data_IF_848616213809
#
_entry.id   IF_848616213809
#
_cell.length_a   1.000
_cell.length_b   1.000
_cell.length_c   1.000
_cell.angle_alpha   90.00
_cell.angle_beta   90.00
_cell.angle_gamma   90.00
#
_symmetry.space_group_name_H-M   'P 1'
#
loop_
_entity.id
_entity.type
_entity.pdbx_description
1 polymer ?
#
# COMPACT_ATOMS: atom_id res chain seq x y z
N UNK A 1 -39.73 1.48 9.67
CA UNK A 1 -39.14 0.31 10.47
C UNK A 1 -39.39 -0.91 9.12
N UNK A 2 -37.62 -0.93 8.45
CA UNK A 2 -37.49 -2.12 7.83
C UNK A 2 -36.31 -2.74 8.16
N UNK A 3 -35.95 -3.97 9.48
CA UNK A 3 -34.25 -3.92 9.29
C UNK A 3 -34.55 -4.70 8.42
N UNK A 4 -33.29 -4.75 7.38
CA UNK A 4 -33.17 -5.64 6.21
C UNK A 4 -32.49 -6.38 6.67
N UNK A 5 -32.76 -7.68 6.00
CA UNK A 5 -32.18 -9.20 6.31
C UNK A 5 -30.86 -9.22 5.94
N UNK A 6 -29.79 -8.95 7.32
CA UNK A 6 -28.45 -8.90 7.18
C UNK A 6 -27.75 -10.12 7.73
N UNK A 7 -27.10 -11.16 6.79
CA UNK A 7 -26.13 -12.10 7.71
C UNK A 7 -24.86 -11.43 7.80
N UNK A 8 -25.13 -11.66 9.29
CA UNK A 8 -23.16 -11.65 9.74
C UNK A 8 -22.43 -12.99 9.60
N UNK A 9 -21.27 -12.98 8.75
CA UNK A 9 -20.50 -14.13 8.69
C UNK A 9 -20.11 -14.79 10.05
N UNK A 10 -20.71 -16.36 10.44
CA UNK A 10 -20.88 -16.83 11.71
C UNK A 10 -19.91 -17.70 11.18
N UNK A 11 -19.01 -18.16 12.55
CA UNK A 11 -18.52 -19.92 12.55
C UNK A 11 -19.29 -20.83 12.71
N UNK A 12 -19.94 -21.31 11.51
CA UNK A 12 -20.65 -23.02 11.93
C UNK A 12 -18.92 -24.07 11.68
N UNK A 13 -19.15 -25.10 12.63
CA UNK A 13 -18.15 -26.29 12.70
C UNK A 13 -18.88 -27.36 11.52
N UNK A 14 -18.58 -27.58 10.18
CA UNK A 14 -18.73 -28.43 9.82
C UNK A 14 -17.87 -29.71 9.53
N UNK A 15 -18.13 -30.64 10.15
CA UNK A 15 -17.34 -32.20 10.13
C UNK A 15 -16.59 -32.24 8.33
N UNK A 16 -15.45 -32.73 8.65
CA UNK A 16 -14.84 -33.12 7.74
C UNK A 16 -15.46 -34.44 7.04
N UNK A 17 -15.11 -34.71 6.12
CA UNK A 17 -15.12 -36.12 4.86
C UNK A 17 -14.08 -36.39 4.15
N UNK A 18 -13.49 -37.02 4.69
CA UNK A 18 -11.74 -37.47 3.77
C UNK A 18 -12.85 -38.28 2.66
N UNK A 19 -12.00 -38.08 1.36
CA UNK A 19 -12.00 -38.74 0.01
C UNK A 19 -10.04 -38.59 0.09
N UNK A 20 -9.77 -40.35 -0.36
CA UNK A 20 -8.33 -40.49 -1.05
C UNK A 20 -8.75 -40.96 -2.39
N UNK A 21 -7.47 -40.98 -2.43
CA UNK A 21 -7.31 -41.76 -3.89
C UNK A 21 -6.48 -40.95 -4.90
N UNK A 22 -5.00 -41.30 -5.19
CA UNK A 22 -4.20 -42.41 -5.99
C UNK A 22 -4.04 -41.74 -7.30
N UNK A 23 -2.60 -41.49 -7.42
CA UNK A 23 -1.59 -41.73 -8.70
C UNK A 23 -1.64 -42.53 -9.68
N UNK A 24 -1.70 -42.52 -10.73
CA UNK A 24 -0.44 -43.61 -11.32
C UNK A 24 0.15 -42.35 -12.46
N UNK A 25 1.97 -42.75 -12.50
CA UNK A 25 2.90 -42.68 -13.27
C UNK A 25 2.74 -42.92 -14.54
N UNK A 26 3.42 -42.65 -15.68
CA UNK A 26 4.31 -42.73 -16.28
C UNK A 26 4.56 -41.83 -17.74
N UNK A 27 5.78 -41.84 -18.32
CA UNK A 27 7.06 -42.40 -18.74
C UNK A 27 7.58 -41.10 -19.63
N UNK A 28 9.13 -41.21 -19.61
CA UNK A 28 9.73 -41.22 -20.80
C UNK A 28 9.42 -41.55 -22.08
N UNK A 29 9.88 -40.31 -23.09
CA UNK A 29 10.60 -40.22 -24.07
C UNK A 29 11.23 -39.02 -24.66
N UNK A 30 12.99 -39.47 -25.02
CA UNK A 30 13.33 -38.40 -24.96
C UNK A 30 13.83 -38.36 -26.91
N UNK A 31 14.10 -37.25 -27.21
CA UNK A 31 14.48 -36.84 -28.44
C UNK A 31 15.51 -35.47 -28.53
N UNK A 32 17.33 -36.23 -29.09
CA UNK A 32 18.31 -35.19 -28.92
C UNK A 32 18.13 -34.82 -30.71
N UNK A 33 18.68 -33.78 -31.20
CA UNK A 33 19.38 -33.01 -32.01
C UNK A 33 18.59 -32.65 -32.90
N UNK A 34 19.06 -31.24 -33.10
CA UNK A 34 19.24 -30.11 -34.12
C UNK A 34 19.62 -28.92 -34.20
N UNK A 35 20.39 -28.16 -33.55
CA UNK A 35 20.57 -27.18 -33.41
C UNK A 35 22.46 -26.88 -34.09
N UNK A 36 22.93 -26.30 -35.20
CA UNK A 36 22.85 -24.68 -34.70
C UNK A 36 23.18 -23.83 -36.19
N UNK A 37 22.32 -23.10 -36.50
CA UNK A 37 22.26 -21.94 -37.97
C UNK A 37 21.94 -20.83 -37.04
N UNK A 38 21.27 -20.54 -36.33
CA UNK A 38 20.19 -19.08 -36.38
C UNK A 38 20.74 -18.52 -34.91
N UNK A 39 22.29 -18.51 -34.31
CA UNK A 39 22.54 -17.78 -32.99
C UNK A 39 23.25 -16.68 -33.67
N UNK A 40 23.48 -16.51 -35.06
CA UNK A 40 24.74 -15.41 -35.55
C UNK A 40 24.30 -13.92 -35.80
N UNK A 41 22.61 -14.17 -36.13
CA UNK A 41 22.11 -12.61 -36.89
C UNK A 41 21.32 -12.32 -35.82
N UNK A 42 20.76 -12.96 -34.64
CA UNK A 42 20.16 -11.90 -33.56
C UNK A 42 20.83 -10.88 -32.62
N UNK A 43 22.15 -11.74 -32.33
CA UNK A 43 22.86 -10.54 -31.41
C UNK A 43 23.03 -8.96 -31.96
N UNK A 44 23.56 -9.16 -33.26
CA UNK A 44 23.65 -7.49 -34.03
C UNK A 44 22.12 -7.11 -33.36
N UNK A 45 20.72 -7.61 -33.71
CA UNK A 45 19.69 -6.04 -33.50
C UNK A 45 19.14 -6.01 -32.13
N UNK A 46 20.22 -6.41 -31.87
CA UNK A 46 20.25 -6.26 -29.91
C UNK A 46 20.61 -4.87 -29.38
N UNK A 47 21.34 -4.51 -30.01
CA UNK A 47 22.59 -3.42 -29.76
C UNK A 47 22.45 -1.96 -29.86
N UNK A 48 21.03 -2.16 -31.05
CA UNK A 48 20.60 -1.02 -31.83
C UNK A 48 19.28 -0.25 -31.19
N UNK A 49 18.70 -0.86 -30.56
CA UNK A 49 17.27 -0.34 -29.82
C UNK A 49 17.08 -0.57 -28.20
N UNK A 50 18.22 -0.29 -27.43
CA UNK A 50 17.84 -0.06 -25.92
C UNK A 50 17.62 1.49 -26.50
N UNK A 51 16.68 1.30 -25.57
CA UNK A 51 16.28 2.98 -24.86
C UNK A 51 17.22 3.56 -23.72
N UNK A 52 17.31 4.63 -23.87
CA UNK A 52 18.34 5.82 -22.96
C UNK A 52 17.71 5.83 -22.02
N UNK A 53 18.46 5.15 -20.98
CA UNK A 53 18.03 5.28 -20.05
C UNK A 53 18.26 6.53 -18.96
N UNK A 54 17.61 7.05 -18.62
CA UNK A 54 17.61 8.22 -18.11
C UNK A 54 18.81 8.51 -17.09
N UNK A 55 19.61 9.25 -16.71
CA UNK A 55 20.78 9.47 -15.75
C UNK A 55 20.15 9.11 -14.22
N UNK A 56 20.35 8.40 -13.74
CA UNK A 56 20.01 8.41 -12.41
C UNK A 56 21.03 9.41 -11.86
N UNK A 57 20.26 10.51 -11.19
CA UNK A 57 20.99 11.96 -10.90
C UNK A 57 21.21 11.69 -9.47
N UNK A 58 21.42 10.68 -8.65
CA UNK A 58 21.88 10.34 -7.51
C UNK A 58 23.60 9.85 -8.11
N UNK A 59 23.81 8.87 -9.32
CA UNK A 59 25.35 8.85 -9.67
C UNK A 59 25.82 10.34 -9.82
N UNK A 60 26.76 10.11 -8.89
CA UNK A 60 27.45 11.43 -8.77
C UNK A 60 29.00 11.15 -9.77
N UNK A 61 29.20 11.59 -10.52
CA UNK A 61 30.77 11.08 -11.06
C UNK A 61 31.62 11.05 -10.42
N UNK A 62 32.61 9.87 -11.17
CA UNK A 62 33.61 9.58 -10.16
C UNK A 62 35.60 10.34 -10.26
N UNK A 63 34.80 11.92 -9.36
CA UNK A 63 35.82 12.42 -9.56
C UNK A 63 36.35 12.26 -7.63
N UNK A 64 37.59 11.24 -7.72
CA UNK A 64 38.49 11.11 -6.43
C UNK A 64 38.49 12.15 -5.07
N UNK A 65 37.66 12.16 -4.52
CA UNK A 65 37.41 12.53 -3.08
C UNK A 65 36.95 11.83 -2.52
N UNK A 66 37.18 11.03 -1.21
CA UNK A 66 36.25 10.35 0.17
C UNK A 66 36.37 10.81 0.94
N UNK A 67 34.91 12.07 1.18
CA UNK A 67 34.25 12.57 1.44
C UNK A 67 33.52 12.08 2.76
N UNK A 68 34.35 11.71 3.60
CA UNK A 68 33.26 11.18 4.87
C UNK A 68 31.66 11.06 4.89
N UNK A 69 31.76 12.18 4.39
CA UNK A 69 30.09 12.00 4.56
C UNK A 69 28.95 11.63 3.29
N UNK A 70 29.83 11.06 2.17
CA UNK A 70 29.23 10.06 1.24
C UNK A 70 29.03 8.42 1.49
N UNK A 71 29.63 8.21 2.41
CA UNK A 71 29.70 6.83 3.01
C UNK A 71 28.58 6.26 3.88
N UNK A 72 28.11 7.69 4.68
CA UNK A 72 27.01 7.11 5.51
C UNK A 72 25.66 7.50 4.97
N UNK A 73 25.29 7.87 4.01
CA UNK A 73 24.14 7.59 3.26
C UNK A 73 23.76 6.44 2.77
N UNK A 74 22.11 6.02 3.29
CA UNK A 74 22.19 4.71 3.38
C UNK A 74 21.99 3.81 2.31
N UNK A 75 21.30 4.91 0.98
CA UNK A 75 21.36 4.36 -0.20
C UNK A 75 23.00 4.23 -0.85
N UNK A 76 23.75 4.48 -0.45
CA UNK A 76 25.24 4.16 -0.79
C UNK A 76 25.20 2.59 -0.68
N UNK A 77 24.59 2.26 0.09
CA UNK A 77 25.05 0.59 0.38
C UNK A 77 24.14 -0.46 -0.75
N UNK A 78 24.84 -0.94 -1.44
CA UNK A 78 24.71 -2.28 -2.24
C UNK A 78 23.45 -3.47 -1.82
N UNK A 79 22.54 -2.99 -2.16
CA UNK A 79 21.61 -4.43 -1.73
C UNK A 79 22.41 -5.83 -2.50
N UNK A 80 21.64 -7.04 -1.88
CA UNK A 80 21.92 -8.03 -2.05
C UNK A 80 20.53 -8.81 -2.37
N UNK A 81 19.32 -7.92 -2.58
CA UNK A 81 18.25 -8.83 -3.26
C UNK A 81 17.32 -7.38 -3.83
N UNK A 82 16.43 -8.05 -4.62
CA UNK A 82 15.51 -7.31 -5.49
C UNK A 82 14.34 -7.73 -5.62
N UNK A 83 12.93 -7.16 -5.46
CA UNK A 83 11.89 -7.30 -5.34
C UNK A 83 11.49 -6.69 -6.80
N UNK A 84 10.35 -7.80 -7.82
CA UNK A 84 9.61 -7.57 -8.65
C UNK A 84 8.31 -8.19 -8.64
N UNK A 85 7.02 -7.79 -9.42
CA UNK A 85 6.60 -8.30 -9.87
C UNK A 85 6.65 -9.73 -10.28
N UNK A 86 5.84 -10.71 -9.88
CA UNK A 86 6.32 -12.07 -10.80
C UNK A 86 5.26 -12.47 -11.66
N UNK A 87 5.99 -12.96 -12.87
CA UNK A 87 5.20 -12.92 -14.49
C UNK A 87 4.00 -13.76 -13.85
N UNK A 88 4.24 -14.74 -12.90
CA UNK A 88 3.29 -16.13 -13.26
C UNK A 88 1.51 -15.32 -13.13
N UNK A 89 0.99 -14.30 -12.49
CA UNK A 89 0.19 -13.71 -12.43
C UNK A 89 -0.21 -12.91 -13.58
N UNK A 90 0.65 -12.20 -14.13
CA UNK A 90 0.48 -11.47 -15.52
C UNK A 90 -0.03 -12.02 -16.33
N UNK A 91 -0.49 -13.82 -16.57
CA UNK A 91 -0.80 -14.02 -18.06
C UNK A 91 -2.51 -14.16 -17.70
N UNK A 92 -3.09 -14.05 -16.54
CA UNK A 92 -4.68 -14.22 -16.40
C UNK A 92 -4.56 -15.41 -16.21
N UNK A 93 -5.63 -15.78 -15.70
CA UNK A 93 -6.48 -17.49 -16.39
C UNK A 93 -7.82 -17.40 -16.05
N UNK A 94 -8.57 -17.52 -17.17
CA UNK A 94 -9.66 -17.00 -17.86
C UNK A 94 -10.54 -17.51 -16.95
N UNK A 95 -11.83 -16.89 -16.54
CA UNK A 95 -13.10 -17.06 -15.61
C UNK A 95 -14.03 -18.07 -16.60
N UNK A 96 -14.68 -19.25 -15.54
CA UNK A 96 -15.72 -19.75 -16.36
C UNK A 96 -16.56 -19.08 -17.31
N UNK A 97 -17.41 -19.53 -17.91
CA UNK A 97 -18.67 -18.56 -18.92
C UNK A 97 -19.23 -18.57 -18.00
N UNK A 98 -19.83 -19.24 -17.10
CA UNK A 98 -20.88 -19.10 -15.84
C UNK A 98 -20.90 -18.37 -15.43
N UNK A 99 -21.75 -17.32 -14.68
CA UNK A 99 -21.49 -16.64 -13.31
C UNK A 99 -22.26 -17.14 -12.09
N UNK A 100 -22.49 -16.84 -10.75
CA UNK A 100 -22.83 -17.43 -9.73
C UNK A 100 -24.10 -16.45 -9.52
N UNK A 101 -23.33 -14.82 -9.96
CA UNK A 101 -24.57 -13.45 -9.99
C UNK A 101 -23.53 -12.34 -9.67
N UNK A 102 -24.22 -11.43 -9.55
CA UNK A 102 -23.25 -10.26 -8.76
C UNK A 102 -22.74 -9.45 -7.63
N UNK A 103 -21.68 -8.69 -7.86
CA UNK A 103 -21.34 -8.64 -6.33
C UNK A 103 -20.64 -7.72 -6.68
N UNK A 104 -21.14 -6.40 -5.40
CA UNK A 104 -20.74 -5.11 -5.57
C UNK A 104 -19.82 -4.89 -3.99
N UNK A 105 -18.74 -4.10 -3.84
CA UNK A 105 -17.68 -4.23 -3.25
C UNK A 105 -18.53 -2.78 -2.26
N UNK A 106 -18.54 -2.99 -1.39
CA UNK A 106 -18.52 -1.74 -0.29
C UNK A 106 -17.28 -1.75 0.63
N UNK A 107 -16.92 -0.66 0.07
CA UNK A 107 -15.54 -0.02 0.59
C UNK A 107 -15.87 1.21 1.47
N UNK A 108 -14.79 0.97 2.49
CA UNK A 108 -14.76 2.05 3.74
C UNK A 108 -13.92 2.57 4.21
N UNK A 109 -13.52 4.05 4.85
CA UNK A 109 -12.54 4.27 5.34
C UNK A 109 -11.56 5.25 4.33
N UNK A 110 -10.57 6.08 4.60
CA UNK A 110 -10.01 6.39 3.22
C UNK A 110 -9.31 6.20 2.59
N UNK A 111 -8.57 6.65 1.73
CA UNK A 111 -8.52 6.17 0.05
C UNK A 111 -7.74 4.57 0.29
N UNK A 112 -6.58 4.64 0.66
CA UNK A 112 -5.65 3.21 0.79
C UNK A 112 -5.62 1.93 1.50
N UNK A 113 -7.49 2.20 2.76
CA UNK A 113 -8.70 1.22 3.04
C UNK A 113 -9.62 1.08 1.73
N UNK A 114 -9.87 2.15 1.34
CA UNK A 114 -11.18 1.66 -0.13
C UNK A 114 -10.18 1.22 -1.18
N UNK A 115 -8.43 0.84 -1.29
CA UNK A 115 -8.15 0.01 -2.63
C UNK A 115 -7.62 -0.68 -1.94
N UNK A 116 -7.48 -1.08 -0.77
CA UNK A 116 -7.44 -2.75 -0.12
C UNK A 116 -8.45 -3.61 -0.40
N UNK A 117 -9.73 -2.61 -0.14
CA UNK A 117 -10.86 -3.69 0.02
C UNK A 117 -11.15 -3.77 -1.38
N UNK A 118 -11.07 -2.65 -2.65
CA UNK A 118 -11.36 -2.99 -3.43
C UNK A 118 -10.26 -4.66 -4.25
N UNK A 119 -8.86 -4.96 -3.44
CA UNK A 119 -7.54 -5.71 -4.15
C UNK A 119 -8.06 -7.05 -3.76
N UNK A 120 -9.24 -6.54 -2.36
CA UNK A 120 -9.59 -7.74 -1.76
C UNK A 120 -10.98 -8.43 -2.33
N UNK A 121 -12.06 -7.33 -2.81
CA UNK A 121 -13.21 -6.83 -3.65
C UNK A 121 -12.70 -8.26 -4.81
N UNK A 122 -11.56 -7.77 -5.79
CA UNK A 122 -11.40 -8.67 -6.95
C UNK A 122 -11.13 -10.03 -6.85
N UNK A 123 -10.35 -9.99 -5.89
CA UNK A 123 -9.79 -11.93 -6.00
C UNK A 123 -11.10 -12.57 -5.00
N UNK A 124 -11.76 -11.81 -4.28
CA UNK A 124 -13.18 -12.18 -3.51
C UNK A 124 -14.09 -12.81 -4.75
N UNK A 125 -14.67 -11.76 -5.70
CA UNK A 125 -15.42 -11.82 -7.06
C UNK A 125 -15.00 -12.90 -8.16
N UNK A 126 -13.55 -12.98 -8.05
CA UNK A 126 -13.17 -14.25 -8.64
C UNK A 126 -12.80 -15.74 -8.13
N UNK A 127 -12.83 -15.44 -6.43
CA UNK A 127 -13.13 -16.75 -6.27
C UNK A 127 -14.60 -17.61 -5.94
N UNK A 128 -15.46 -16.67 -6.00
CA UNK A 128 -16.90 -16.63 -5.95
C UNK A 128 -17.42 -17.47 -7.66
N UNK A 129 -17.09 -16.90 -8.36
CA UNK A 129 -17.16 -16.45 -9.60
C UNK A 129 -18.30 -16.01 -9.59
N UNK A 130 -17.96 -14.30 -9.72
CA UNK A 130 -19.24 -13.48 -9.74
C UNK A 130 -18.97 -12.52 -10.89
N UNK A 131 -19.65 -11.91 -11.17
CA UNK A 131 -19.61 -10.46 -12.12
C UNK A 131 -19.30 -9.29 -11.12
N UNK A 132 -18.47 -8.53 -11.21
CA UNK A 132 -18.46 -7.85 -9.96
C UNK A 132 -18.59 -6.38 -10.65
N UNK A 133 -20.10 -5.57 -9.79
CA UNK A 133 -20.55 -4.45 -10.35
C UNK A 133 -19.45 -3.11 -9.61
N UNK A 134 -19.34 -2.05 -10.42
CA UNK A 134 -18.17 -1.12 -10.33
C UNK A 134 -18.52 -0.84 -8.62
N UNK A 135 -17.82 -0.26 -8.13
CA UNK A 135 -17.70 -0.61 -6.35
C UNK A 135 -18.18 0.58 -5.93
N UNK A 136 -18.82 0.54 -4.68
CA UNK A 136 -19.35 1.89 -4.00
C UNK A 136 -18.69 1.89 -2.38
N UNK A 137 -18.11 3.79 -2.78
CA UNK A 137 -17.60 4.32 -1.65
C UNK A 137 -18.57 4.57 -0.43
N UNK A 138 -18.03 4.19 0.88
CA UNK A 138 -18.85 4.67 2.00
C UNK A 138 -18.70 6.10 2.23
N UNK A 139 -19.73 6.57 2.44
CA UNK A 139 -19.54 8.38 2.58
C UNK A 139 -18.74 8.20 4.55
N UNK A 140 -17.87 8.94 4.20
CA UNK A 140 -17.32 9.04 5.84
C UNK A 140 -17.53 9.67 6.45
N UNK A 141 -17.78 9.66 7.22
CA UNK A 141 -18.72 10.75 8.11
C UNK A 141 -17.91 11.94 8.92
N UNK A 142 -16.63 11.33 9.23
CA UNK A 142 -15.30 11.17 9.88
C UNK A 142 -14.31 12.69 9.17
N UNK A 143 -14.47 12.03 7.66
CA UNK A 143 -14.22 13.53 6.87
C UNK A 143 -14.93 14.06 5.91
N UNK A 144 -16.08 14.12 6.05
CA UNK A 144 -16.78 14.65 4.97
C UNK A 144 -16.93 14.56 3.99
N UNK A 145 -16.07 12.94 3.17
CA UNK A 145 -16.33 12.56 2.52
C UNK A 145 -17.06 12.00 1.07
N UNK A 146 -17.55 12.17 0.29
CA UNK A 146 -18.77 11.63 -0.08
C UNK A 146 -17.97 10.86 -1.83
N UNK A 147 -16.64 11.17 -2.16
CA UNK A 147 -16.10 10.70 -3.50
C UNK A 147 -16.63 9.42 -4.00
N UNK A 148 -17.34 9.32 -4.89
CA UNK A 148 -17.32 7.89 -5.61
C UNK A 148 -16.11 7.42 -6.06
N UNK A 149 -15.86 6.19 -6.78
CA UNK A 149 -14.94 5.07 -7.24
C UNK A 149 -14.60 5.86 -8.62
N UNK A 150 -14.94 6.83 -9.56
CA UNK A 150 -14.85 7.77 -10.83
C UNK A 150 -14.25 8.96 -10.17
N UNK A 151 -14.43 9.40 -8.92
CA UNK A 151 -13.91 10.75 -8.82
C UNK A 151 -12.44 10.36 -8.94
N UNK A 152 -12.12 9.21 -7.89
CA UNK A 152 -10.35 8.84 -8.05
C UNK A 152 -10.05 8.14 -8.91
N UNK A 153 -10.49 7.08 -9.46
CA UNK A 153 -10.26 6.04 -10.28
C UNK A 153 -10.66 6.18 -11.75
N UNK A 154 -10.11 5.86 -13.17
CA UNK A 154 -10.26 5.88 -14.17
C UNK A 154 -10.99 4.15 -14.57
N UNK A 155 -12.33 4.59 -14.90
CA UNK A 155 -13.50 3.39 -14.55
C UNK A 155 -13.17 2.08 -15.84
N UNK A 156 -12.87 3.01 -17.12
CA UNK A 156 -12.80 2.39 -18.52
C UNK A 156 -11.41 1.47 -18.37
N UNK A 157 -10.15 2.12 -18.05
CA UNK A 157 -9.16 1.48 -17.41
C UNK A 157 -9.39 0.28 -16.75
N UNK A 158 -10.11 0.72 -15.61
CA UNK A 158 -10.18 -0.40 -14.58
C UNK A 158 -10.65 -2.07 -15.44
N UNK A 159 -11.73 -1.67 -16.10
CA UNK A 159 -12.70 -2.80 -16.19
C UNK A 159 -12.02 -2.78 -17.65
N UNK A 160 -11.13 -2.72 -18.61
CA UNK A 160 -10.14 -3.33 -19.33
C UNK A 160 -9.12 -3.83 -18.77
N UNK A 161 -8.33 -3.24 -17.67
CA UNK A 161 -7.32 -4.01 -17.31
C UNK A 161 -8.16 -5.13 -16.43
N UNK A 162 -8.81 -5.15 -15.81
CA UNK A 162 -9.43 -6.64 -14.85
C UNK A 162 -10.18 -7.63 -16.08
N UNK A 163 -9.79 -7.29 -17.26
CA UNK A 163 -10.88 -8.27 -18.11
C UNK A 163 -9.81 -9.87 -18.23
N UNK A 164 -10.44 -10.49 -18.48
CA UNK A 164 -9.76 -11.90 -18.00
C UNK A 164 -8.95 -12.12 -16.63
N UNK A 165 -9.19 -11.22 -15.82
CA UNK A 165 -9.52 -12.26 -14.43
C UNK A 165 -10.57 -11.96 -13.72
N UNK A 166 -11.45 -10.98 -14.02
CA UNK A 166 -12.88 -10.45 -13.29
C UNK A 166 -13.66 -9.80 -14.45
N UNK A 167 -14.87 -10.54 -14.64
CA UNK A 167 -15.70 -9.45 -15.29
C UNK A 167 -16.22 -8.18 -14.48
N UNK A 168 -16.00 -7.27 -14.98
CA UNK A 168 -16.17 -6.12 -14.05
C UNK A 168 -17.53 -5.22 -15.17
N UNK A 169 -18.82 -4.68 -14.87
CA UNK A 169 -19.43 -4.34 -15.42
C UNK A 169 -20.09 -2.81 -14.43
N UNK A 170 -20.59 -1.84 -15.27
CA UNK A 170 -20.38 -0.39 -14.49
C UNK A 170 -22.65 -0.39 -14.43
N UNK A 171 -23.07 -1.35 -14.54
CA UNK A 171 -24.09 -0.91 -14.28
C UNK A 171 -24.76 -2.73 -14.15
N UNK A 172 -25.51 -3.38 -13.67
CA UNK A 172 -26.40 -4.33 -13.63
C UNK A 172 -27.76 -4.98 -14.52
N UNK A 173 -27.97 -5.76 -14.89
CA UNK A 173 -29.25 -5.72 -15.97
C UNK A 173 -30.27 -5.25 -14.82
N UNK A 174 -30.96 -4.66 -16.05
CA UNK A 174 -32.65 -3.63 -14.88
C UNK A 174 -33.29 -4.75 -14.60
N UNK A 175 -33.34 -5.93 -14.72
CA UNK A 175 -34.48 -6.74 -13.87
C UNK A 175 -33.69 -7.13 -12.56
N UNK A 176 -32.49 -6.93 -12.38
CA UNK A 176 -32.12 -7.04 -11.36
C UNK A 176 -31.85 -6.06 -10.12
N UNK A 177 -31.16 -4.74 -10.55
CA UNK A 177 -31.06 -3.61 -9.93
C UNK A 177 -32.48 -3.05 -9.59
N UNK A 178 -33.84 -3.67 -9.89
CA UNK A 178 -34.85 -3.35 -9.19
C UNK A 178 -35.33 -3.79 -7.79
N UNK A 179 -33.91 -4.83 -7.13
CA UNK A 179 -33.84 -4.88 -6.11
C UNK A 179 -32.82 -4.60 -5.28
N UNK A 180 -33.13 -4.12 -4.11
CA UNK A 180 -31.44 -4.12 -3.33
C UNK A 180 -30.84 -4.87 -3.34
N UNK A 181 -29.42 -4.64 -3.12
CA UNK A 181 -28.22 -5.59 -2.84
C UNK A 181 -28.62 -6.73 -1.57
N UNK A 182 -28.73 -7.52 -1.08
CA UNK A 182 -28.36 -8.30 0.09
C UNK A 182 -26.98 -8.13 0.42
N UNK A 183 -26.96 -7.36 1.76
CA UNK A 183 -26.08 -6.96 2.32
C UNK A 183 -25.09 -8.04 3.28
N UNK A 184 -23.82 -8.43 3.19
CA UNK A 184 -22.47 -9.14 3.57
C UNK A 184 -21.94 -8.90 4.11
N UNK A 185 -21.80 -8.42 5.68
CA UNK A 185 -20.83 -7.38 6.45
C UNK A 185 -20.06 -8.69 6.84
N UNK A 186 -18.75 -8.78 6.41
CA UNK A 186 -17.73 -9.52 7.17
C UNK A 186 -16.12 -8.79 7.96
N UNK A 187 -16.71 -7.36 8.04
CA UNK A 187 -15.54 -6.59 9.15
C UNK A 187 -15.27 -7.34 10.12
N UNK A 188 -16.45 -7.64 10.90
CA UNK A 188 -16.12 -8.24 12.18
C UNK A 188 -14.87 -9.27 12.45
N UNK A 189 -15.05 -10.10 11.32
CA UNK A 189 -14.33 -11.31 11.25
C UNK A 189 -12.70 -11.16 11.93
N UNK A 190 -11.96 -11.97 12.28
CA UNK A 190 -11.24 -12.33 13.36
C UNK A 190 -10.83 -13.84 12.87
N UNK A 191 -9.69 -13.98 12.05
CA UNK A 191 -8.70 -15.47 12.12
C UNK A 191 -9.51 -15.82 10.56
N UNK A 192 -9.14 -16.81 10.29
CA UNK A 192 -9.42 -17.30 8.75
C UNK A 192 -11.33 -18.32 9.05
N UNK A 193 -11.54 -17.37 7.79
CA UNK A 193 -13.08 -18.18 7.35
C UNK A 193 -12.73 -18.46 5.51
N UNK A 194 -13.77 -18.51 5.41
CA UNK A 194 -13.58 -19.44 3.84
C UNK A 194 -14.67 -18.51 3.11
N UNK A 195 -14.84 -18.08 2.16
CA UNK A 195 -15.93 -16.70 1.44
C UNK A 195 -16.93 -17.66 0.47
N UNK A 196 -16.38 -19.35 0.43
CA UNK A 196 -16.81 -20.17 -1.04
C UNK A 196 -17.71 -20.43 -0.04
N UNK A 197 -17.40 -20.92 1.54
CA UNK A 197 -18.61 -21.56 2.12
C UNK A 197 -19.65 -20.71 2.67
N UNK A 198 -18.79 -19.21 3.29
CA UNK A 198 -19.93 -18.44 3.77
C UNK A 198 -20.85 -17.39 3.24
N UNK A 199 -20.07 -16.78 1.45
CA UNK A 199 -20.66 -16.02 1.03
C UNK A 199 -21.44 -16.68 -0.37
N UNK A 200 -20.81 -17.58 -0.92
CA UNK A 200 -21.17 -18.28 -2.21
C UNK A 200 -22.93 -18.12 -1.72
N UNK A 201 -23.32 -19.29 -1.18
CA UNK A 201 -24.94 -19.42 -0.78
C UNK A 201 -25.87 -18.17 -0.68
N UNK A 202 -25.64 -17.15 0.00
CA UNK A 202 -25.92 -16.43 -0.43
C UNK A 202 -25.96 -15.38 -1.60
N UNK A 203 -24.65 -15.17 -2.46
CA UNK A 203 -24.68 -14.97 -3.70
C UNK A 203 -25.48 -15.67 -4.53
N UNK A 204 -26.02 -17.26 -4.61
CA UNK A 204 -26.34 -18.32 -5.20
C UNK A 204 -27.79 -18.08 -5.38
N UNK A 205 -28.26 -17.46 -3.96
CA UNK A 205 -29.87 -17.44 -3.70
C UNK A 205 -30.32 -15.36 -3.91
N UNK A 206 -29.44 -14.98 -3.84
CA UNK A 206 -29.87 -13.91 -4.07
C UNK A 206 -29.31 -13.19 -5.40
N UNK A 207 -28.82 -13.72 -6.18
CA UNK A 207 -28.30 -13.45 -7.40
C UNK A 207 -27.28 -11.92 -7.45
N UNK A 208 -27.51 -11.12 -6.46
CA UNK A 208 -27.28 -10.11 -6.14
C UNK A 208 -26.81 -8.92 -4.68
N UNK A 209 -25.47 -9.25 -4.42
CA UNK A 209 -25.21 -9.50 -2.89
C UNK A 209 -24.06 -7.73 -3.02
N UNK A 210 -24.04 -7.37 -1.80
CA UNK A 210 -23.36 -6.26 -1.10
C UNK A 210 -22.24 -6.68 -0.59
N UNK A 211 -21.27 -6.68 -0.44
CA UNK A 211 -20.01 -7.77 0.39
C UNK A 211 -19.21 -6.41 1.11
N UNK A 212 -19.03 -6.90 1.99
CA UNK A 212 -17.70 -5.65 2.85
C UNK A 212 -16.59 -6.30 3.24
N UNK A 213 -15.57 -6.60 2.49
CA UNK A 213 -14.45 -7.61 3.06
C UNK A 213 -13.97 -7.78 4.20
N UNK A 214 -13.68 -9.06 4.81
CA UNK A 214 -12.99 -9.39 6.19
C UNK A 214 -11.66 -8.29 5.96
N UNK A 215 -11.25 -7.47 7.16
CA UNK A 215 -10.02 -6.87 7.47
C UNK A 215 -9.16 -7.59 7.62
N UNK A 216 -9.06 -9.08 7.50
CA UNK A 216 -7.48 -9.65 7.91
C UNK A 216 -8.09 -11.14 7.42
N UNK A 217 -7.09 -11.28 6.00
CA UNK A 217 -7.38 -12.38 5.09
C UNK A 217 -6.17 -13.22 4.93
N UNK A 218 -6.25 -14.68 5.28
CA UNK A 218 -5.14 -15.09 4.78
C UNK A 218 -4.87 -15.49 3.20
N UNK A 219 -4.62 -14.45 2.31
CA UNK A 219 -4.87 -14.89 1.27
C UNK A 219 -4.02 -15.93 0.45
N UNK A 220 -2.88 -16.53 1.47
CA UNK A 220 -2.11 -17.00 0.96
C UNK A 220 -2.58 -18.83 0.88
N UNK A 221 -3.51 -18.77 1.35
CA UNK A 221 -4.87 -19.56 1.03
C UNK A 221 -5.70 -19.61 -0.22
N UNK A 222 -5.62 -18.78 -1.41
CA UNK A 222 -6.64 -18.53 -2.13
C UNK A 222 -5.69 -18.85 -3.04
N UNK A 223 -6.86 -19.84 -4.38
CA UNK A 223 -6.68 -20.34 -5.50
C UNK A 223 -5.52 -19.33 -6.24
N UNK A 224 -4.33 -20.23 -7.10
CA UNK A 224 -3.41 -19.32 -7.86
C UNK A 224 -4.29 -17.85 -9.06
N UNK A 225 -5.21 -18.40 -9.47
CA UNK A 225 -6.35 -17.36 -10.08
C UNK A 225 -7.20 -16.37 -9.47
N UNK A 226 -6.95 -16.56 -8.33
CA UNK A 226 -7.89 -16.16 -7.06
C UNK A 226 -6.43 -14.32 -6.68
N UNK A 227 -5.74 -15.33 -6.42
CA UNK A 227 -4.02 -14.38 -6.35
C UNK A 227 -4.10 -13.74 -7.75
N UNK A 228 -3.83 -14.09 -8.68
CA UNK A 228 -3.63 -13.26 -9.70
C UNK A 228 -4.48 -12.39 -10.32
N UNK A 229 -5.83 -12.45 -9.69
CA UNK A 229 -7.03 -11.23 -9.47
C UNK A 229 -6.53 -10.48 -8.86
N UNK A 230 -6.58 -10.38 -7.80
CA UNK A 230 -5.98 -10.14 -6.45
C UNK A 230 -4.62 -8.91 -7.22
N UNK A 231 -3.71 -9.44 -7.69
CA UNK A 231 -2.50 -9.09 -7.94
C UNK A 231 -2.42 -8.09 -9.15
N UNK A 232 -3.18 -8.20 -10.55
CA UNK A 232 -3.60 -7.43 -11.20
C UNK A 232 -4.69 -6.41 -10.91
N UNK A 233 -5.43 -6.68 -10.17
CA UNK A 233 -6.38 -5.69 -9.62
C UNK A 233 -5.29 -4.17 -8.81
N UNK A 234 -4.89 -5.02 -7.96
CA UNK A 234 -4.45 -3.86 -6.89
C UNK A 234 -3.58 -3.44 -7.38
N UNK A 235 -2.59 -4.20 -8.42
CA UNK A 235 -1.04 -3.19 -8.90
C UNK A 235 -0.89 -2.95 -10.45
N UNK A 236 -1.75 -3.00 -11.03
CA UNK A 236 -1.91 -2.42 -12.36
C UNK A 236 -3.86 -2.21 -12.82
N UNK A 237 -4.84 -2.34 -12.65
CA UNK A 237 -5.90 -1.71 -12.84
C UNK A 237 -5.87 -0.56 -12.22
N UNK A 238 -6.11 -0.28 -10.72
CA UNK A 238 -6.30 0.94 -10.28
C UNK A 238 -5.31 2.17 -10.36
N UNK A 239 -5.43 2.84 -11.56
CA UNK A 239 -4.89 3.85 -11.78
C UNK A 239 -6.26 5.23 -11.98
N UNK A 240 -5.04 6.32 -11.61
CA UNK A 240 -6.18 7.54 -11.04
C UNK A 240 -6.79 8.38 -12.45
N UNK A 241 -7.82 8.99 -12.42
CA UNK A 241 -8.47 9.36 -13.31
C UNK A 241 -8.29 10.52 -13.85
N UNK A 242 -8.41 10.99 -15.31
CA UNK A 242 -6.89 12.39 -16.39
C UNK A 242 -7.20 13.12 -14.97
N UNK A 243 -7.95 13.47 -14.55
CA UNK A 243 -8.32 15.24 -13.65
C UNK A 243 -7.50 14.96 -12.34
N UNK A 244 -7.42 13.77 -12.01
CA UNK A 244 -6.16 13.57 -10.65
C UNK A 244 -5.10 13.24 -11.15
N UNK A 245 -4.58 12.76 -11.90
CA UNK A 245 -3.37 12.15 -12.38
C UNK A 245 -3.10 13.51 -13.07
N UNK A 246 -3.47 14.28 -13.89
CA UNK A 246 -3.14 15.70 -14.48
C UNK A 246 -2.45 16.78 -13.15
N UNK A 247 -3.50 16.60 -11.89
CA UNK A 247 -3.10 18.27 -10.86
C UNK A 247 -2.09 16.79 -10.22
N UNK A 248 -1.90 15.89 -10.05
CA UNK A 248 -0.87 15.05 -9.23
C UNK A 248 0.69 15.12 -10.11
N UNK A 249 0.36 15.23 -11.37
CA UNK A 249 1.82 15.62 -12.59
C UNK A 249 2.17 17.11 -12.19
N UNK A 250 1.06 18.58 -12.08
CA UNK A 250 1.33 19.40 -11.67
C UNK A 250 2.03 19.89 -10.39
N UNK A 251 1.89 19.01 -9.39
CA UNK A 251 2.33 19.19 -7.79
C UNK A 251 4.21 18.15 -8.27
N UNK A 252 4.19 17.31 -9.05
CA UNK A 252 5.37 16.48 -8.47
C UNK A 252 6.56 17.23 -9.87
N UNK A 253 5.77 18.23 -10.81
CA UNK A 253 6.53 19.24 -11.09
C UNK A 253 6.67 20.71 -10.82
N UNK A 254 6.15 20.91 -9.75
CA UNK A 254 6.67 21.77 -8.82
C UNK A 254 7.34 21.56 -7.95
N UNK A 255 7.90 20.45 -7.80
CA UNK A 255 8.85 20.17 -6.65
C UNK A 255 9.86 20.17 -7.44
N UNK A 256 11.18 20.85 -6.71
CA UNK A 256 12.99 20.62 -7.29
C UNK A 256 13.36 19.72 -7.01
N UNK A 257 13.45 18.94 -8.12
CA UNK A 257 14.39 17.67 -8.37
C UNK A 257 15.82 17.23 -7.99
N UNK A 258 16.63 16.38 -7.37
CA UNK A 258 15.44 15.16 -6.81
C UNK A 258 14.84 15.73 -5.36
N UNK A 259 14.02 14.84 -4.95
CA UNK A 259 13.14 14.95 -4.26
C UNK A 259 12.78 13.39 -2.87
N UNK A 260 12.58 13.77 -1.88
CA UNK A 260 12.65 12.74 -1.03
C UNK A 260 11.05 13.12 -0.80
N UNK A 261 9.94 11.79 -0.87
CA UNK A 261 8.88 12.24 -0.40
C UNK A 261 9.06 11.32 0.94
N UNK A 262 8.28 12.02 2.28
CA UNK A 262 8.21 11.72 3.37
C UNK A 262 6.83 11.23 3.87
N UNK A 263 6.32 10.51 3.92
CA UNK A 263 5.36 9.89 4.96
C UNK A 263 5.24 10.13 6.38
N UNK A 264 4.81 11.10 6.96
CA UNK A 264 5.32 11.66 8.21
C UNK A 264 3.44 11.73 8.69
N UNK A 265 3.45 10.29 9.52
CA UNK A 265 2.05 10.04 10.89
C UNK A 265 2.24 10.34 11.99
N UNK A 266 1.76 11.72 12.28
CA UNK A 266 1.72 12.67 13.75
C UNK A 266 0.86 12.81 13.63
N UNK A 267 -0.41 12.47 13.30
CA UNK A 267 -1.85 13.62 13.53
C UNK A 267 -2.37 12.98 14.69
N UNK A 268 -3.23 13.99 15.14
CA UNK A 268 -4.35 14.09 16.28
C UNK A 268 -5.28 12.27 16.60
N UNK A 269 -5.54 12.28 14.75
CA UNK A 269 -6.45 10.94 15.04
C UNK A 269 -5.24 9.70 15.08
N UNK A 270 -4.38 9.73 14.23
CA UNK A 270 -3.25 8.82 14.34
C UNK A 270 -2.55 8.53 15.83
N UNK A 271 -2.32 9.20 16.70
CA UNK A 271 -1.72 9.54 17.74
C UNK A 271 -2.52 8.82 19.04
N UNK A 272 -4.21 9.40 18.88
CA UNK A 272 -5.15 9.16 19.46
C UNK A 272 -5.58 7.34 19.52
N UNK A 273 -5.24 7.01 18.42
CA UNK A 273 -5.28 5.82 18.02
C UNK A 273 -4.64 4.28 18.60
N UNK A 274 -3.05 5.04 18.40
CA UNK A 274 -2.19 4.80 18.95
C UNK A 274 -1.92 4.28 20.27
N UNK A 275 -2.59 4.95 21.08
CA UNK A 275 -2.91 4.93 22.73
C UNK A 275 -1.52 5.28 23.16
N UNK A 276 -0.24 6.24 22.30
CA UNK A 276 0.75 6.50 23.02
C UNK A 276 0.64 7.35 23.90
N UNK A 277 1.37 7.91 24.90
CA UNK A 277 1.63 9.13 25.64
C UNK A 277 2.76 9.69 25.03
N UNK A 278 2.53 11.41 25.02
CA UNK A 278 3.72 11.95 24.24
C UNK A 278 3.80 13.03 25.27
N UNK A 279 5.31 13.62 25.72
CA UNK A 279 5.02 14.44 26.86
C UNK A 279 5.85 15.95 25.86
N UNK A 280 5.61 16.89 26.64
CA UNK A 280 6.16 17.97 25.80
C UNK A 280 5.11 18.64 24.24
N UNK A 281 4.15 18.01 24.47
CA UNK A 281 3.19 18.29 23.38
C UNK A 281 3.00 20.08 23.62
N UNK A 282 2.72 20.66 22.54
CA UNK A 282 2.23 22.29 22.33
C UNK A 282 0.68 21.98 23.06
N UNK A 283 0.09 23.01 23.65
CA UNK A 283 -1.06 23.05 24.19
C UNK A 283 -2.16 23.26 23.22
N UNK A 284 -1.80 23.54 21.62
CA UNK A 284 -2.19 23.02 20.91
C UNK A 284 -2.41 22.20 20.26
N UNK A 285 -1.38 21.17 20.32
CA UNK A 285 -1.17 19.43 19.78
C UNK A 285 -2.32 18.97 21.33
N UNK A 286 -1.66 19.14 22.08
CA UNK A 286 -2.67 18.42 23.48
C UNK A 286 -4.39 18.65 23.22
N UNK A 287 -4.34 19.72 22.83
CA UNK A 287 -6.26 20.75 22.46
C UNK A 287 -6.22 19.34 21.63
N UNK A 288 -5.81 19.81 20.10
CA UNK A 288 -6.65 18.36 18.92
C UNK A 288 -6.20 17.08 19.19
N UNK A 289 -5.55 16.62 20.05
CA UNK A 289 -5.38 15.17 20.75
C UNK A 289 -6.33 14.59 21.31
N UNK A 290 -6.38 15.49 22.60
CA UNK A 290 -7.79 15.00 23.32
C UNK A 290 -9.18 15.13 22.98
N UNK A 291 -9.43 15.80 21.53
CA UNK A 291 -10.58 16.12 20.98
C UNK A 291 -10.99 14.79 19.80
N UNK A 292 -9.48 14.26 19.27
CA UNK A 292 -9.28 13.33 18.66
C UNK A 292 -9.12 11.71 18.88
N UNK A 293 -9.50 11.94 20.55
CA UNK A 293 -9.29 11.44 21.68
C UNK A 293 -11.19 10.35 21.90
N UNK A 294 -11.72 11.21 22.26
CA UNK A 294 -13.01 11.48 22.49
C UNK A 294 -13.05 9.88 23.84
N UNK A 295 -14.51 9.71 24.12
CA UNK A 295 -14.37 8.96 25.64
C UNK A 295 -13.47 7.79 25.17
N UNK A 296 -13.54 7.01 24.02
CA UNK A 296 -13.36 5.63 24.02
C UNK A 296 -11.83 5.27 24.14
N UNK A 297 -10.67 6.16 23.98
CA UNK A 297 -9.48 5.51 23.68
C UNK A 297 -8.23 6.19 24.95
N UNK A 298 -8.64 5.55 25.81
CA UNK A 298 -7.94 5.67 27.19
C UNK A 298 -6.20 5.28 26.43
N UNK A 299 -5.64 6.39 27.36
CA UNK A 299 -3.68 6.52 26.90
C UNK A 299 -3.37 5.69 28.25
N UNK A 300 -2.36 4.64 26.99
CA UNK A 300 -1.59 3.26 28.00
C UNK A 300 -0.16 3.88 28.70
N UNK A 301 -0.62 3.50 29.80
CA UNK A 301 0.31 4.36 31.18
C UNK A 301 1.27 2.97 31.27
N UNK A 302 2.60 3.58 32.23
CA UNK A 302 3.53 2.75 33.28
C UNK A 302 3.74 1.59 31.97
N UNK A 303 4.11 0.20 32.78
CA UNK A 303 4.53 -0.72 31.97
C UNK A 303 3.92 -1.39 30.64
N UNK A 304 2.59 -1.10 30.55
CA UNK A 304 2.12 -1.28 28.94
C UNK A 304 1.99 0.05 28.44
N UNK A 305 2.41 1.20 28.53
CA UNK A 305 2.84 1.64 27.61
C UNK A 305 4.58 1.54 27.28
N UNK A 306 5.26 1.29 27.64
CA UNK A 306 6.34 0.28 27.79
C UNK A 306 6.89 -0.06 26.98
N UNK A 307 6.19 -1.09 27.02
CA UNK A 307 6.13 -2.23 26.12
C UNK A 307 5.33 -2.16 24.58
N UNK A 308 4.41 -1.52 24.80
CA UNK A 308 3.45 -0.83 23.62
C UNK A 308 4.77 -0.01 22.52
N UNK A 309 5.37 0.86 23.42
CA UNK A 309 6.31 1.71 22.60
C UNK A 309 7.74 0.42 21.97
N UNK A 310 8.50 0.17 22.94
CA UNK A 310 9.64 -0.92 22.44
C UNK A 310 8.83 -2.16 21.36
N UNK A 311 7.41 -2.26 20.79
CA UNK A 311 6.85 -2.75 20.51
C UNK A 311 7.02 -2.14 19.12
N UNK A 312 7.28 -1.15 18.66
CA UNK A 312 7.43 -0.17 17.52
C UNK A 312 5.70 0.67 17.44
N UNK A 313 5.25 0.55 18.07
CA UNK A 313 3.71 0.91 18.22
C UNK A 313 3.12 2.08 18.38
N UNK A 314 4.08 3.04 18.60
CA UNK A 314 3.94 4.36 18.77
C UNK A 314 4.51 5.07 17.33
N UNK A 315 3.94 6.56 16.99
CA UNK A 315 4.39 7.06 16.01
C UNK A 315 5.43 8.03 16.32
N UNK A 316 6.58 7.58 15.45
CA UNK A 316 7.60 8.79 15.93
C UNK A 316 7.16 10.00 15.69
N UNK A 317 8.07 11.00 16.39
CA UNK A 317 7.76 12.79 16.33
C UNK A 317 8.27 13.21 15.19
N UNK A 318 7.83 14.60 14.95
CA UNK A 318 8.91 15.51 13.52
C UNK A 318 10.55 15.28 14.30
N UNK A 319 10.49 15.74 15.67
CA UNK A 319 11.81 15.61 15.86
C UNK A 319 12.28 14.10 15.76
N UNK A 320 11.61 13.40 16.14
CA UNK A 320 12.35 11.76 16.07
C UNK A 320 12.78 11.32 15.00
N UNK A 321 11.96 11.85 13.79
CA UNK A 321 12.36 11.30 12.55
C UNK A 321 13.08 12.19 11.75
N UNK A 322 13.38 13.57 12.19
CA UNK A 322 14.26 14.71 11.61
C UNK A 322 15.89 13.65 12.02
N UNK A 323 15.78 13.74 13.26
CA UNK A 323 17.02 12.98 13.86
C UNK A 323 17.37 11.44 13.59
N UNK A 324 16.44 10.84 13.01
CA UNK A 324 16.84 9.40 12.44
C UNK A 324 17.02 9.55 10.92
N UNK A 325 16.55 10.65 10.21
CA UNK A 325 17.14 10.87 8.67
C UNK A 325 18.19 11.48 8.58
N UNK A 326 18.98 12.62 9.45
CA UNK A 326 20.17 12.77 9.88
C UNK A 326 21.27 11.48 10.32
N UNK A 327 20.83 10.52 11.29
CA UNK A 327 21.49 9.45 11.21
C UNK A 327 21.40 8.25 10.21
N UNK A 328 20.44 8.36 8.96
CA UNK A 328 20.57 7.81 7.81
C UNK A 328 21.55 8.48 6.73
N UNK A 329 22.29 9.45 7.03
CA UNK A 329 22.73 10.63 5.75
C UNK A 329 21.92 11.42 4.81
N UNK A 330 20.85 11.26 5.80
CA UNK A 330 20.35 12.26 4.49
C UNK A 330 20.31 13.85 4.79
N UNK A 331 20.85 14.29 3.55
CA UNK A 331 21.55 15.60 3.87
C UNK A 331 20.30 17.08 4.57
N UNK A 332 20.78 18.02 5.28
CA UNK A 332 19.21 18.86 5.52
C UNK A 332 18.98 19.68 4.60
N UNK A 333 19.75 19.70 3.54
CA UNK A 333 19.12 20.59 2.08
C UNK A 333 18.59 19.72 1.05
N UNK A 334 18.05 18.28 1.74
CA UNK A 334 17.52 17.52 0.70
C UNK A 334 15.82 18.42 0.70
N UNK A 335 15.31 18.35 -0.68
CA UNK A 335 14.03 18.87 -1.06
C UNK A 335 13.38 17.37 -0.41
N UNK A 336 11.92 17.79 0.50
CA UNK A 336 11.00 17.05 1.01
C UNK A 336 10.11 17.59 0.38
N UNK A 337 9.38 16.73 0.08
CA UNK A 337 8.04 16.20 -0.13
C UNK A 337 7.09 15.83 1.04
N UNK A 338 6.40 16.41 1.95
CA UNK A 338 5.56 16.24 3.14
C UNK A 338 4.36 15.38 2.51
N UNK A 339 3.94 13.93 2.23
CA UNK A 339 2.93 13.33 2.62
C UNK A 339 2.53 12.84 3.79
N UNK A 340 1.47 13.91 4.32
CA UNK A 340 0.96 14.19 5.36
C UNK A 340 -0.32 14.20 5.58
N UNK A 341 -1.56 14.10 6.15
CA UNK A 341 -3.05 14.34 6.64
C UNK A 341 -2.90 16.01 6.99
N UNK A 342 -4.04 16.82 7.15
CA UNK A 342 -4.14 17.93 7.68
C UNK A 342 -4.00 17.90 9.35
N UNK A 343 -3.34 19.02 10.02
CA UNK A 343 -3.12 18.87 11.01
C UNK A 343 -1.95 18.47 11.78
N UNK A 344 -0.97 18.07 10.95
CA UNK A 344 0.11 17.61 11.16
C UNK A 344 0.75 18.45 12.88
N UNK A 345 1.28 17.79 13.59
CA UNK A 345 1.40 17.97 15.21
C UNK A 345 2.98 18.27 15.12
N UNK A 346 3.50 19.00 15.90
CA UNK A 346 5.00 19.86 16.14
C UNK A 346 5.77 19.37 15.15
N UNK A 347 5.26 20.77 13.91
CA UNK A 347 6.07 20.14 12.72
C UNK A 347 7.76 21.42 12.77
N UNK A 348 7.35 21.57 13.56
CA UNK A 348 8.45 22.81 14.01
C UNK A 348 9.82 21.65 14.16
N UNK A 349 9.74 21.01 14.99
CA UNK A 349 11.11 20.34 15.42
C UNK A 349 11.63 19.33 13.95
N UNK A 350 10.83 19.47 13.15
CA UNK A 350 10.73 18.64 11.77
C UNK A 350 11.73 19.87 10.91
N UNK A 351 11.35 20.96 10.95
CA UNK A 351 11.26 21.98 9.97
C UNK A 351 12.33 22.90 10.49
N UNK A 352 13.09 22.50 11.82
CA UNK A 352 13.90 23.52 12.10
C UNK A 352 15.84 22.75 11.61
N UNK A 353 15.61 21.15 11.03
CA UNK A 353 16.38 20.61 10.47
C UNK A 353 16.50 20.78 9.27
N UNK A 354 15.43 20.39 8.50
CA UNK A 354 15.18 20.37 6.83
C UNK A 354 14.15 21.94 6.40
N UNK A 355 14.55 22.66 5.71
CA UNK A 355 13.85 23.49 5.24
C UNK A 355 13.69 23.93 4.43
N UNK A 356 13.89 23.00 3.28
CA UNK A 356 13.22 22.35 1.75
C UNK A 356 11.91 21.44 2.21
N UNK A 357 10.90 22.02 2.37
CA UNK A 357 9.30 21.56 2.46
C UNK A 357 8.45 22.11 1.30
N UNK A 358 7.73 20.67 1.08
CA UNK A 358 6.61 20.98 0.15
C UNK A 358 5.88 20.14 0.48
N UNK A 359 4.30 20.56 0.52
CA UNK A 359 3.18 19.76 0.28
C UNK A 359 2.19 20.09 -0.46
N UNK A 360 1.22 19.24 -0.29
CA UNK A 360 0.07 19.53 -1.25
C UNK A 360 -0.60 20.80 -1.04
N UNK A 361 -0.50 21.29 -0.32
CA UNK A 361 -1.27 22.69 0.62
C UNK A 361 -0.35 23.82 0.21
N UNK A 362 0.77 23.77 -0.46
CA UNK A 362 1.65 24.89 -0.54
C UNK A 362 1.74 25.00 -1.71
N UNK A 363 1.80 23.68 -2.40
CA UNK A 363 2.01 24.14 -3.65
C UNK A 363 0.53 24.14 -4.96
N UNK A 364 -0.81 24.11 -4.36
CA UNK A 364 -1.66 24.47 -5.07
C UNK A 364 -2.50 25.69 -4.95
N UNK A 365 -2.98 25.79 -5.57
CA UNK A 365 -4.26 27.04 -4.96
C UNK A 365 -5.00 26.64 -4.11
N UNK A 366 -4.74 27.53 -3.58
CA UNK A 366 -5.88 27.44 -2.08
C UNK A 366 -6.88 27.06 -2.11
N UNK A 367 -7.91 27.96 -3.31
CA UNK A 367 -9.08 27.44 -3.46
C UNK A 367 -9.23 25.78 -4.05
N UNK A 368 -8.45 25.83 -5.14
CA UNK A 368 -8.92 24.29 -5.35
C UNK A 368 -8.00 22.73 -4.22
N UNK A 369 -7.18 23.35 -3.73
CA UNK A 369 -7.07 22.72 -2.14
C UNK A 369 -8.37 22.18 -1.54
N UNK A 370 -9.05 23.40 -1.26
CA UNK A 370 -10.36 23.37 -0.55
C UNK A 370 -11.87 23.15 -1.09
N UNK A 371 -11.06 22.95 -2.51
CA UNK A 371 -12.41 22.49 -3.44
C UNK A 371 -12.59 20.29 -2.96
N UNK A 372 -10.98 20.01 -2.60
CA UNK A 372 -10.78 18.45 -3.45
C UNK A 372 -11.37 18.23 -1.88
N UNK A 373 -12.02 16.85 -2.28
CA UNK A 373 -12.31 15.81 -1.28
C UNK A 373 -11.10 15.15 -0.80
N UNK A 374 -11.43 14.44 0.35
CA UNK A 374 -9.87 14.03 0.90
C UNK A 374 -9.42 12.94 0.20
N UNK A 375 -10.31 11.76 -0.40
CA UNK A 375 -10.07 10.82 -1.16
C UNK A 375 -8.96 11.08 -2.11
N UNK A 376 -9.43 12.36 -3.06
CA UNK A 376 -9.00 12.81 -4.24
C UNK A 376 -6.59 13.71 -3.27
N UNK A 377 -7.13 14.18 -2.07
CA UNK A 377 -6.17 14.67 -1.74
C UNK A 377 -4.94 13.62 -1.56
N UNK A 378 -5.41 12.64 -0.76
CA UNK A 378 -4.46 11.68 -0.27
C UNK A 378 -4.32 10.80 -1.78
N UNK A 379 -5.15 10.84 -2.81
CA UNK A 379 -4.48 10.76 -4.22
C UNK A 379 -3.21 11.15 -4.85
N UNK A 380 -3.27 12.43 -4.65
CA UNK A 380 -1.89 13.18 -4.68
C UNK A 380 -0.74 13.00 -3.98
N UNK A 381 -1.34 12.91 -2.96
CA UNK A 381 0.20 12.54 -2.01
C UNK A 381 0.51 11.20 -2.04
N UNK A 382 0.00 9.95 -2.90
CA UNK A 382 0.20 9.19 -3.09
C UNK A 382 0.91 8.65 -4.15
N UNK A 383 0.77 9.59 -5.80
CA UNK A 383 1.46 9.78 -6.70
C UNK A 383 2.39 10.34 -6.40
N UNK A 384 2.26 11.31 -5.96
CA UNK A 384 3.71 11.91 -5.73
C UNK A 384 4.57 11.51 -4.94
N UNK A 385 4.58 10.46 -3.93
CA UNK A 385 5.31 9.48 -3.48
C UNK A 385 5.51 7.90 -4.03
N UNK A 386 5.04 7.98 -4.96
CA UNK A 386 5.17 6.74 -5.94
C UNK A 386 6.32 7.08 -6.91
N UNK A 387 6.02 8.94 -7.32
CA UNK A 387 7.00 9.24 -8.31
C UNK A 387 8.26 9.87 -7.77
N UNK A 388 8.33 9.89 -6.41
CA UNK A 388 9.57 10.93 -6.00
C UNK A 388 10.95 9.80 -6.41
N UNK A 389 12.06 10.58 -6.21
CA UNK A 389 13.10 9.92 -5.96
C UNK A 389 13.35 9.03 -5.05
N UNK A 390 12.56 9.36 -3.59
CA UNK A 390 13.10 7.98 -2.69
C UNK A 390 12.23 8.05 -1.83
N UNK A 391 11.56 7.33 -0.93
CA UNK A 391 10.64 7.34 -0.26
C UNK A 391 10.99 6.92 0.72
N UNK A 392 10.59 7.38 2.27
CA UNK A 392 10.53 7.20 3.50
C UNK A 392 8.96 7.43 4.05
N UNK A 393 8.67 6.28 4.96
CA UNK A 393 7.56 5.75 5.31
C UNK A 393 8.12 5.83 7.04
N UNK A 394 7.44 6.45 8.17
CA UNK A 394 7.41 6.80 9.48
C UNK A 394 6.57 5.49 9.93
N UNK A 395 5.56 5.42 9.87
CA UNK A 395 4.27 4.11 9.91
C UNK A 395 4.22 3.65 8.62
N UNK A 396 3.95 1.70 9.45
CA UNK A 396 3.83 1.18 7.80
C UNK A 396 2.42 0.64 7.89
N UNK A 397 1.42 1.61 7.32
CA UNK A 397 0.07 1.39 6.78
C UNK A 397 -0.24 1.66 6.10
N UNK A 398 -1.74 1.67 5.60
CA UNK A 398 -2.06 0.99 4.02
C UNK A 398 -2.04 1.55 2.68
N UNK A 399 -1.05 3.03 2.83
CA UNK A 399 -0.76 4.26 2.34
C UNK A 399 0.92 3.70 1.91
N UNK A 400 1.57 3.39 2.26
CA UNK A 400 2.95 3.22 2.84
C UNK A 400 2.72 1.47 1.87
N UNK A 401 2.43 0.39 2.14
CA UNK A 401 1.77 -0.70 1.94
C UNK A 401 2.21 -0.28 0.24
N UNK A 402 0.91 0.21 -0.69
CA UNK A 402 0.58 0.65 -1.42
C UNK A 402 1.47 1.54 -2.36
N UNK A 403 2.55 2.33 -1.57
CA UNK A 403 3.41 3.39 -2.51
C UNK A 403 4.86 2.31 -2.62
N UNK A 404 5.15 1.28 -1.59
CA UNK A 404 5.83 0.00 -1.82
C UNK A 404 5.87 -0.23 -2.99
N UNK A 405 4.87 -1.28 -2.92
CA UNK A 405 4.32 -2.03 -3.96
C UNK A 405 4.15 -1.51 -5.37
N UNK A 406 3.57 -0.30 -5.34
CA UNK A 406 3.59 0.70 -6.84
C UNK A 406 5.43 0.95 -7.18
N UNK A 407 5.95 1.29 -6.15
CA UNK A 407 7.93 1.78 -6.39
C UNK A 407 8.06 0.42 -6.92
N UNK A 408 7.69 -0.69 -6.42
CA UNK A 408 8.65 -2.36 -6.71
C UNK A 408 8.23 -2.71 -8.33
N UNK A 409 6.83 -2.15 -8.34
CA UNK A 409 6.65 -2.34 -9.85
C UNK A 409 6.92 -1.66 -10.93
N UNK A 410 7.57 0.10 -10.46
CA UNK A 410 8.35 0.36 -11.31
C UNK A 410 9.46 -0.11 -11.30
N UNK A 411 10.01 -0.63 -10.41
CA UNK A 411 11.94 -0.97 -10.52
C UNK A 411 12.41 0.47 -9.03
N UNK A 412 11.76 1.20 -8.55
CA UNK A 412 12.16 2.19 -7.96
C UNK A 412 12.96 1.52 -6.76
N UNK A 413 13.87 1.59 -6.59
CA UNK A 413 15.00 1.36 -5.21
C UNK A 413 14.64 1.91 -3.56
N UNK A 414 14.88 3.22 -4.23
CA UNK A 414 14.83 4.02 -2.92
C UNK A 414 13.94 4.36 -1.73
N UNK A 415 13.54 3.17 -1.58
CA UNK A 415 12.26 2.87 -0.47
C UNK A 415 12.44 2.45 0.76
N UNK A 416 12.28 3.06 2.32
CA UNK A 416 13.02 2.88 3.55
C UNK A 416 11.36 3.41 4.10
N UNK A 417 11.45 1.93 5.32
CA UNK A 417 10.47 2.34 6.46
C UNK A 417 11.39 2.53 7.68
N UNK A 418 11.12 3.86 8.71
CA UNK A 418 11.82 3.89 9.70
C UNK A 418 11.75 2.72 10.83
N UNK A 419 12.54 2.43 11.11
CA UNK A 419 11.94 1.60 12.41
C UNK A 419 12.30 1.64 13.82
N UNK A 420 10.99 2.24 14.01
CA UNK A 420 10.14 2.51 15.30
C UNK A 420 10.12 1.90 16.44
N UNK A 421 10.73 0.98 16.16
CA UNK A 421 11.00 -0.47 17.48
C UNK A 421 12.55 -0.43 17.32
N UNK A 422 13.33 -0.29 16.75
CA UNK A 422 14.40 -0.30 16.94
C UNK A 422 14.63 0.92 17.90
N UNK A 423 14.43 2.66 17.30
CA UNK A 423 14.62 3.40 18.12
C UNK A 423 14.15 3.80 19.52
N UNK A 424 12.99 2.89 19.69
CA UNK A 424 12.63 3.07 21.12
C UNK A 424 13.14 2.07 21.86
N UNK A 425 13.52 1.09 21.20
CA UNK A 425 14.51 0.13 22.12
C UNK A 425 15.98 0.77 22.51
N UNK A 426 16.49 1.34 21.59
CA UNK A 426 17.70 2.10 21.88
C UNK A 426 17.42 3.22 22.58
N UNK A 427 16.97 3.63 22.59
CA UNK A 427 16.36 5.24 23.77
C UNK A 427 15.80 4.70 24.82
N UNK A 428 15.53 3.52 24.90
CA UNK A 428 14.99 2.98 26.13
C UNK A 428 16.06 2.39 26.74
N UNK A 429 17.75 1.49 26.10
CA UNK A 429 18.88 1.41 26.57
C UNK A 429 19.75 2.51 27.50
N UNK A 430 19.10 3.87 26.94
CA UNK A 430 19.67 5.02 27.25
C UNK A 430 20.71 5.40 26.23
N UNK A 431 21.10 5.03 25.01
CA UNK A 431 22.23 4.99 23.94
C UNK A 431 22.77 6.76 24.17
N UNK A 432 23.40 7.69 24.56
CA UNK A 432 23.55 8.80 23.84
C UNK A 432 24.04 9.49 22.79
N UNK A 433 23.46 10.36 22.22
CA UNK A 433 22.62 10.92 20.75
C UNK A 433 23.86 10.21 19.68
N UNK A 434 25.19 9.98 19.77
CA UNK A 434 26.18 9.55 18.68
C UNK A 434 25.92 8.10 18.54
N UNK A 435 25.95 7.46 19.76
CA UNK A 435 25.92 6.17 19.96
C UNK A 435 24.23 5.52 19.19
N UNK A 436 23.13 6.47 19.46
CA UNK A 436 21.92 6.27 18.89
C UNK A 436 21.71 5.92 17.22
N UNK A 437 22.36 7.52 17.03
CA UNK A 437 22.66 7.73 15.21
C UNK A 437 22.97 6.26 15.08
N UNK A 438 24.35 5.73 15.28
CA UNK A 438 25.11 4.97 14.76
C UNK A 438 24.49 3.47 15.34
N UNK A 439 23.75 2.79 15.82
CA UNK A 439 22.71 2.17 16.30
C UNK A 439 21.70 1.93 14.52
N UNK A 440 20.89 3.49 15.08
CA UNK A 440 20.00 3.46 14.04
C UNK A 440 20.41 3.20 12.29
N UNK A 441 21.04 3.48 12.26
CA UNK A 441 22.30 3.63 11.39
C UNK A 441 22.28 2.11 10.55
N UNK A 442 22.85 1.08 11.24
CA UNK A 442 22.87 -0.10 11.35
C UNK A 442 22.22 -0.42 11.12
N UNK A 443 20.70 -0.39 12.18
CA UNK A 443 19.78 -1.07 11.93
C UNK A 443 18.91 -0.99 10.30
N UNK A 444 18.88 -0.15 9.95
CA UNK A 444 18.63 0.31 8.31
C UNK A 444 19.27 -0.09 7.85
N UNK A 445 20.20 0.01 7.64
CA UNK A 445 21.42 -0.46 6.53
C UNK A 445 21.52 -2.27 6.73
N UNK A 446 20.61 -3.22 7.30
CA UNK A 446 21.09 -4.29 7.42
C UNK A 446 19.62 -4.24 6.81
N UNK A 447 18.51 -3.94 6.71
CA UNK A 447 17.23 -3.99 6.54
C UNK A 447 16.80 -3.97 5.07
N UNK A 448 18.11 -2.38 4.72
CA UNK A 448 17.86 -1.79 3.14
C UNK A 448 18.70 -3.25 2.34
N UNK A 449 20.07 -3.67 2.87
CA UNK A 449 20.90 -4.23 2.33
C UNK A 449 20.33 -5.55 2.13
N UNK A 450 19.93 -6.19 3.16
CA UNK A 450 19.28 -7.47 2.98
C UNK A 450 17.88 -7.44 2.10
N UNK A 451 17.75 -6.28 1.82
CA UNK A 451 16.03 -6.03 0.52
C UNK A 451 14.90 -7.03 1.06
N UNK A 452 14.83 -6.89 2.54
CA UNK A 452 13.43 -7.63 2.90
C UNK A 452 12.03 -7.01 2.48
N UNK A 453 11.64 -7.54 1.54
CA UNK A 453 10.50 -7.27 0.76
C UNK A 453 9.09 -7.69 1.72
N UNK A 454 9.67 -7.36 2.90
CA UNK A 454 8.12 -8.14 4.28
C UNK A 454 7.08 -7.14 4.16
N UNK A 455 7.08 -6.16 3.21
CA UNK A 455 6.39 -5.18 3.22
C UNK A 455 5.47 -5.52 1.48
N UNK A 456 5.63 -6.62 1.26
CA UNK A 456 5.03 -6.89 -0.52
C UNK A 456 4.17 -8.06 0.20
N UNK A 457 3.08 -8.43 -0.57
CA UNK A 457 2.55 -9.53 -0.92
C UNK A 457 3.19 -10.54 -1.70
N UNK A 458 3.73 -11.50 -1.22
CA UNK A 458 4.93 -12.57 -1.69
C UNK A 458 4.05 -13.81 -2.60
N UNK A 459 2.59 -13.25 -2.36
CA UNK A 459 1.85 -13.81 -4.02
C UNK A 459 1.74 -13.28 -5.01
N UNK A 460 2.05 -11.79 -5.13
CA UNK A 460 2.67 -11.09 -5.86
C UNK A 460 4.06 -10.28 -6.67
N UNK A 461 4.69 -10.13 -5.39
CA UNK A 461 6.06 -9.86 -5.99
C UNK A 461 7.20 -11.34 -5.26
N UNK A 462 8.22 -11.20 -6.67
CA UNK A 462 9.36 -12.43 -6.12
C UNK A 462 10.64 -12.15 -6.10
N UNK A 463 11.49 -12.14 -5.26
CA UNK A 463 12.71 -12.06 -4.63
C UNK A 463 13.91 -12.24 -6.00
N UNK A 464 14.58 -11.58 -6.09
CA UNK A 464 15.42 -11.63 -7.02
C UNK A 464 16.93 -11.08 -6.39
N UNK A 465 17.93 -12.30 -6.35
CA UNK A 465 18.87 -12.30 -5.70
C UNK A 465 19.74 -11.39 -6.69
N UNK A 466 20.53 -10.20 -6.50
CA UNK A 466 21.31 -9.63 -6.87
C UNK A 466 22.84 -9.78 -7.38
#
# INVERSE_FOLDING_TARGET
>A
DGAGDQIQCSSSVAAAVMWTTAAPWCAHHRIRLLVPAIFVVSVLFFFLASPRSSPSFFAVPASREHSPVRSRLIWAQRRVAEWRPCEWWRTGIPAPPTRNGYIRIYCYGGLNQLRRDLCDGIAVARLLNATMVLPKFEVAAYWNESSGFADVFDVDYFIEQTRGYVEVVKDIPEEISLKEPFHVDCRKRKGHFDYVETVLPALLEHRYISLTPAMSQRKDRYPSYAKASYCQGCYNALQLNKKVEAKAIELLEAIPKPFLSLHLRFEPDMVAYSRCEYRGLSSKSMEALEAARGQDRNVLTGDAARLWRNRGKCPLTPSETAFILQALGIPTETNIYLAAGDGLMELDGFTSVYKNMYTKSSLLAHEDFERMHGNTKAALDYYVSVNSDAYVATFFGNMDKMVTAMRTVQGLQKTLVLSRRAFANYTAAGLAEDQLAKAMWDAHREDYIMGRGSALPEHCFCELKL
#
